data_IF_348534187601
#
_entry.id   IF_348534187601
#
_cell.length_a   1.000
_cell.length_b   1.000
_cell.length_c   1.000
_cell.angle_alpha   90.00
_cell.angle_beta   90.00
_cell.angle_gamma   90.00
#
_symmetry.space_group_name_H-M   'P 1'
#
loop_
_entity.id
_entity.type
_entity.pdbx_description
1 polymer ?
#
# COMPACT_ATOMS: atom_id res chain seq x y z
N UNK A 1 -1.62 26.29 -29.93
CA UNK A 1 -2.63 25.58 -29.47
C UNK A 1 -2.51 24.87 -28.22
N UNK A 2 -3.43 25.11 -26.70
CA UNK A 2 -2.73 24.48 -25.80
C UNK A 2 -4.17 23.40 -26.01
N UNK A 3 -2.66 21.37 -26.04
CA UNK A 3 -3.36 20.78 -25.79
C UNK A 3 -4.66 20.55 -24.59
N UNK A 4 -5.82 20.18 -24.69
CA UNK A 4 -6.84 20.14 -23.99
C UNK A 4 -6.64 18.85 -22.83
N UNK A 5 -5.82 19.06 -21.76
CA UNK A 5 -5.60 18.46 -20.23
C UNK A 5 -5.99 16.82 -20.70
N UNK A 6 -4.46 16.08 -20.67
CA UNK A 6 -4.76 14.40 -20.55
C UNK A 6 -5.83 14.27 -19.62
N UNK A 7 -6.96 13.82 -19.54
CA UNK A 7 -7.61 12.96 -18.04
C UNK A 7 -7.18 11.65 -18.27
N UNK A 8 -7.34 11.14 -16.83
CA UNK A 8 -6.38 10.14 -16.14
C UNK A 8 -7.56 9.70 -15.11
N UNK A 9 -8.55 8.59 -14.77
CA UNK A 9 -9.51 8.03 -14.21
C UNK A 9 -9.19 7.15 -13.55
N UNK A 10 -8.60 7.49 -11.89
CA UNK A 10 -8.20 6.22 -10.92
C UNK A 10 -9.86 5.84 -10.81
N UNK A 11 -10.03 4.13 -10.30
CA UNK A 11 -11.25 3.47 -9.86
C UNK A 11 -10.90 2.77 -9.18
N UNK A 12 -11.30 3.27 -7.71
CA UNK A 12 -11.13 1.88 -6.52
C UNK A 12 -12.52 1.07 -6.08
N UNK A 13 -12.24 0.47 -5.10
CA UNK A 13 -13.66 0.15 -4.22
C UNK A 13 -13.59 0.72 -3.35
N UNK A 14 -13.41 1.64 -2.36
CA UNK A 14 -13.48 2.40 -1.68
C UNK A 14 -12.70 3.08 -1.09
N UNK A 15 -12.77 4.09 -0.54
CA UNK A 15 -11.97 5.24 0.35
C UNK A 15 -11.40 5.38 1.50
N UNK A 16 -10.45 4.51 2.32
CA UNK A 16 -10.31 4.20 3.70
C UNK A 16 -8.75 4.21 3.76
N UNK A 17 -8.08 4.40 4.73
CA UNK A 17 -6.99 4.59 5.38
C UNK A 17 -6.63 3.23 4.87
N UNK A 18 -5.49 3.37 3.93
CA UNK A 18 -5.14 2.06 3.31
C UNK A 18 -3.75 2.10 2.11
N UNK A 19 -3.23 1.38 2.09
CA UNK A 19 -2.03 1.01 1.31
C UNK A 19 -2.44 1.42 -0.27
N UNK A 20 -3.08 0.80 -0.82
CA UNK A 20 -3.66 0.67 -1.98
C UNK A 20 -4.00 2.51 -2.14
N UNK A 21 -4.92 3.07 -1.22
CA UNK A 21 -5.87 3.96 -1.29
C UNK A 21 -5.10 5.34 -1.51
N UNK A 22 -4.10 5.23 -0.31
CA UNK A 22 -3.05 5.96 -0.40
C UNK A 22 -2.18 6.20 -1.58
N UNK A 23 -1.64 4.98 -2.21
CA UNK A 23 -1.05 4.48 -3.24
C UNK A 23 -1.73 5.39 -4.65
N UNK A 24 -3.38 5.31 -4.60
CA UNK A 24 -4.23 6.08 -5.46
C UNK A 24 -4.42 7.80 -5.65
N UNK A 25 -4.18 7.97 -4.31
CA UNK A 25 -3.71 9.48 -3.58
C UNK A 25 -2.71 9.93 -4.15
N UNK A 26 -1.60 9.14 -3.90
CA UNK A 26 0.11 9.47 -4.28
C UNK A 26 -0.24 9.60 -6.34
N UNK A 27 -0.62 8.96 -6.16
CA UNK A 27 -0.80 9.24 -8.20
C UNK A 27 -1.94 10.21 -8.73
N UNK A 28 -2.52 10.61 -8.22
CA UNK A 28 -3.88 11.78 -8.07
C UNK A 28 -2.65 13.41 -7.67
N UNK A 29 -1.70 13.01 -6.85
CA UNK A 29 -1.27 14.33 -6.42
C UNK A 29 0.36 14.50 -6.89
N UNK A 30 0.81 13.59 -7.81
CA UNK A 30 2.05 13.42 -8.52
C UNK A 30 1.85 13.37 -9.95
N UNK A 31 0.07 13.69 -10.24
CA UNK A 31 0.04 13.66 -11.90
C UNK A 31 0.50 14.63 -12.26
N UNK A 32 1.12 14.74 -13.74
CA UNK A 32 2.35 15.55 -14.27
C UNK A 32 1.34 16.98 -15.10
N UNK A 33 1.93 18.11 -14.86
CA UNK A 33 1.38 19.12 -14.91
C UNK A 33 0.06 19.20 -16.07
N UNK A 34 0.23 18.22 -16.72
CA UNK A 34 -0.89 18.18 -18.18
C UNK A 34 -2.09 17.32 -18.27
N UNK A 35 -2.07 16.51 -16.63
CA UNK A 35 -2.68 15.69 -16.66
C UNK A 35 -3.49 15.84 -15.61
N UNK A 36 -5.38 15.96 -15.99
CA UNK A 36 -5.93 15.88 -14.98
C UNK A 36 -6.58 14.76 -14.50
N UNK A 37 -6.45 14.44 -13.23
CA UNK A 37 -6.29 13.11 -12.52
C UNK A 37 -7.58 13.34 -11.66
N UNK A 38 -8.52 12.18 -11.63
CA UNK A 38 -9.67 12.09 -10.56
C UNK A 38 -9.50 10.88 -10.28
N UNK A 39 -10.06 10.76 -9.21
CA UNK A 39 -10.63 9.64 -8.52
C UNK A 39 -11.98 8.86 -7.46
N UNK A 40 -12.39 7.84 -8.57
CA UNK A 40 -13.37 7.24 -7.96
C UNK A 40 -13.59 6.03 -6.99
N UNK A 41 -14.69 6.56 -6.22
CA UNK A 41 -15.01 5.55 -5.02
C UNK A 41 -16.35 5.04 -5.93
N UNK A 42 -15.99 3.25 -5.74
CA UNK A 42 -17.56 2.49 -6.25
C UNK A 42 -18.43 2.63 -4.56
N UNK A 43 -17.99 2.78 -3.66
CA UNK A 43 -18.29 2.02 -2.71
C UNK A 43 -18.28 3.29 -1.68
N UNK A 44 -18.96 4.12 -0.69
CA UNK A 44 -18.87 4.50 0.66
C UNK A 44 -19.48 5.83 0.13
N UNK A 45 -19.67 6.85 1.21
CA UNK A 45 -20.30 8.32 0.80
C UNK A 45 -19.27 9.41 0.90
N UNK A 46 -19.00 10.46 0.21
CA UNK A 46 -18.06 11.64 0.40
C UNK A 46 -18.11 12.06 1.56
N UNK A 47 -19.14 11.49 3.17
CA UNK A 47 -19.22 12.40 4.23
C UNK A 47 -18.71 11.88 5.14
N UNK A 48 -18.74 10.24 4.87
CA UNK A 48 -17.83 9.37 6.22
C UNK A 48 -16.79 9.19 5.58
N UNK A 49 -16.30 8.90 4.26
CA UNK A 49 -14.68 9.17 4.01
C UNK A 49 -13.94 10.24 4.23
N UNK A 50 -14.81 11.39 4.16
CA UNK A 50 -13.81 12.72 4.64
C UNK A 50 -14.05 12.69 6.14
N UNK A 51 -14.78 12.37 7.09
CA UNK A 51 -14.76 11.66 8.30
C UNK A 51 -14.21 11.29 8.94
N UNK A 52 -14.05 10.05 8.33
CA UNK A 52 -12.72 8.95 8.78
C UNK A 52 -11.56 9.59 8.14
N UNK A 53 -10.82 9.99 6.67
CA UNK A 53 -9.91 10.57 6.33
C UNK A 53 -9.55 11.68 6.37
N UNK A 54 -9.65 12.80 7.03
CA UNK A 54 -9.70 14.29 7.07
C UNK A 54 -8.47 14.88 5.76
N UNK A 55 -7.45 14.62 5.96
CA UNK A 55 -6.46 14.82 4.90
C UNK A 55 -7.11 15.08 3.25
N UNK A 56 -8.02 14.11 3.10
CA UNK A 56 -8.77 14.33 1.38
C UNK A 56 -8.96 15.30 1.46
N UNK A 57 -9.54 16.28 2.30
CA UNK A 57 -9.97 17.57 2.13
C UNK A 57 -9.27 18.17 0.97
N UNK A 58 -7.69 18.27 1.38
CA UNK A 58 -7.08 18.75 -0.09
C UNK A 58 -6.97 18.75 -1.46
N UNK A 59 -7.94 17.39 -1.73
CA UNK A 59 -7.81 16.89 -3.05
C UNK A 59 -9.66 16.27 -3.01
N UNK A 60 -10.37 16.89 -2.64
CA UNK A 60 -11.75 16.55 -2.48
C UNK A 60 -12.26 17.28 -3.71
N UNK A 61 -11.95 18.01 -4.51
CA UNK A 61 -12.26 18.47 -5.63
C UNK A 61 -11.98 17.70 -7.10
N UNK A 62 -11.40 16.67 -6.89
CA UNK A 62 -10.91 15.57 -7.80
C UNK A 62 -11.22 13.84 -7.13
N UNK A 63 -12.30 14.09 -6.36
CA UNK A 63 -12.47 12.53 -5.33
C UNK A 63 -14.25 12.60 -6.20
N UNK A 64 -14.73 11.65 -6.97
CA UNK A 64 -16.38 11.48 -7.22
C UNK A 64 -17.01 9.96 -6.24
N UNK A 65 -17.86 10.03 -5.62
CA UNK A 65 -18.32 8.84 -5.04
C UNK A 65 -19.50 8.01 -5.83
N UNK A 66 -19.60 7.77 -6.29
CA UNK A 66 -20.84 6.50 -6.83
C UNK A 66 -21.94 5.61 -6.49
N UNK A 67 -21.64 5.89 -4.81
CA UNK A 67 -22.07 5.31 -3.95
C UNK A 67 -23.13 3.61 -4.68
N UNK A 68 -21.86 2.84 -4.89
CA UNK A 68 -22.50 1.48 -5.48
C UNK A 68 -23.16 0.33 -4.30
N UNK A 69 -24.32 0.04 -4.37
CA UNK A 69 -25.03 -0.93 -3.53
C UNK A 69 -24.29 -2.00 -3.20
N UNK A 70 -24.34 -2.92 -2.38
CA UNK A 70 -23.69 -3.90 -2.27
C UNK A 70 -24.15 -5.05 -2.61
N UNK A 71 -23.43 -6.49 -2.84
CA UNK A 71 -23.79 -7.38 -4.66
C UNK A 71 -23.49 -6.63 -5.79
N UNK A 72 -23.58 -7.56 -6.77
CA UNK A 72 -23.83 -6.89 -7.96
C UNK A 72 -24.85 -5.58 -8.48
N UNK A 73 -24.56 -4.92 -9.12
CA UNK A 73 -25.37 -3.21 -9.53
C UNK A 73 -25.00 -2.96 -11.05
N UNK A 74 -25.75 -3.55 -11.87
CA UNK A 74 -25.83 -3.38 -13.41
C UNK A 74 -26.00 -1.34 -12.93
N UNK A 75 -26.66 -0.89 -12.35
CA UNK A 75 -26.64 0.70 -12.63
C UNK A 75 -25.40 1.11 -12.23
N UNK A 76 -24.15 0.97 -11.81
CA UNK A 76 -23.06 1.17 -11.36
C UNK A 76 -22.30 1.62 -12.76
N UNK A 77 -22.18 0.56 -13.59
CA UNK A 77 -21.94 0.32 -14.88
C UNK A 77 -22.30 1.31 -15.77
N UNK A 78 -24.01 1.55 -15.46
CA UNK A 78 -24.68 2.79 -16.59
C UNK A 78 -24.13 3.74 -16.43
N UNK A 79 -24.07 4.26 -14.99
CA UNK A 79 -23.57 5.94 -14.34
C UNK A 79 -22.27 6.12 -14.58
N UNK A 80 -21.14 5.08 -14.83
CA UNK A 80 -19.70 4.90 -14.78
C UNK A 80 -19.81 5.37 -16.40
N UNK A 81 -20.28 4.67 -17.35
CA UNK A 81 -20.41 4.54 -18.59
C UNK A 81 -20.85 6.39 -18.95
N UNK A 82 -22.16 6.12 -18.40
CA UNK A 82 -22.40 7.97 -18.66
C UNK A 82 -21.08 8.76 -18.20
N UNK A 83 -20.90 9.33 -16.97
CA UNK A 83 -19.98 9.56 -16.90
C UNK A 83 -18.47 9.85 -17.46
N UNK A 84 -17.70 8.67 -18.20
CA UNK A 84 -16.52 8.59 -19.42
C UNK A 84 -16.99 9.38 -20.38
N UNK A 85 -18.78 9.02 -20.41
CA UNK A 85 -19.28 9.76 -22.01
C UNK A 85 -18.89 11.47 -21.83
N UNK A 86 -19.02 11.59 -20.78
CA UNK A 86 -19.02 13.40 -20.26
C UNK A 86 -17.80 13.65 -20.22
N UNK A 87 -17.30 13.29 -19.49
CA UNK A 87 -15.40 13.47 -19.02
C UNK A 87 -14.48 13.48 -20.00
N UNK A 88 -14.75 12.42 -20.86
CA UNK A 88 -14.55 12.12 -21.90
C UNK A 88 -12.74 11.15 -21.62
N UNK A 89 -12.33 10.72 -20.77
CA UNK A 89 -11.08 10.35 -20.10
C UNK A 89 -10.24 9.45 -21.31
N UNK A 90 -8.93 9.81 -21.22
CA UNK A 90 -7.70 9.33 -21.76
C UNK A 90 -7.61 7.97 -21.74
N UNK A 91 -7.39 7.55 -20.18
CA UNK A 91 -7.15 6.77 -19.96
C UNK A 91 -7.93 6.64 -18.37
N UNK A 92 -8.46 4.90 -18.27
CA UNK A 92 -9.08 4.98 -17.14
C UNK A 92 -8.11 3.59 -16.70
N UNK A 93 -8.00 3.73 -15.27
CA UNK A 93 -6.89 2.88 -14.41
C UNK A 93 -7.91 2.83 -13.36
N UNK A 94 -7.92 1.14 -12.92
CA UNK A 94 -8.81 0.31 -12.11
C UNK A 94 -8.22 -0.34 -11.20
N UNK A 95 -8.34 -0.64 -10.13
CA UNK A 95 -7.48 -1.27 -8.82
C UNK A 95 -8.11 -2.15 -8.18
N UNK A 96 -7.92 -3.96 -7.92
CA UNK A 96 -8.56 -4.95 -8.05
C UNK A 96 -9.91 -5.31 -8.74
N UNK A 97 -10.32 -6.57 -8.26
CA UNK A 97 -11.09 -7.42 -9.36
C UNK A 97 -12.39 -5.91 -9.42
N UNK A 98 -13.28 -5.78 -8.39
CA UNK A 98 -14.52 -4.62 -8.24
C UNK A 98 -14.45 -3.76 -9.27
N UNK A 99 -13.02 -2.76 -9.43
CA UNK A 99 -13.23 -2.21 -10.21
C UNK A 99 -12.65 -2.38 -11.30
N UNK A 100 -12.27 -3.61 -11.83
CA UNK A 100 -12.53 -4.27 -13.09
C UNK A 100 -13.28 -4.57 -13.61
N UNK A 101 -14.10 -5.00 -12.60
CA UNK A 101 -15.34 -5.67 -13.92
C UNK A 101 -16.72 -4.13 -13.68
N UNK A 102 -16.62 -3.23 -12.85
CA UNK A 102 -17.53 -1.56 -13.14
C UNK A 102 -17.00 -0.98 -13.87
N UNK A 103 -15.70 -0.66 -13.39
CA UNK A 103 -14.46 0.75 -13.80
C UNK A 103 -14.68 0.06 -15.47
N UNK A 104 -13.74 -1.00 -15.50
CA UNK A 104 -13.29 -1.36 -16.92
C UNK A 104 -13.88 -1.69 -18.58
N UNK A 105 -14.95 -2.40 -17.33
CA UNK A 105 -16.40 -2.57 -18.51
C UNK A 105 -16.91 -0.83 -18.88
N UNK A 106 -17.21 -0.21 -17.94
CA UNK A 106 -17.72 1.18 -18.75
C UNK A 106 -16.83 1.67 -18.86
N UNK A 107 -15.34 1.74 -19.30
CA UNK A 107 -14.54 2.35 -19.80
C UNK A 107 -14.55 2.07 -21.44
N UNK A 108 -14.76 0.29 -21.44
CA UNK A 108 -14.84 0.00 -22.88
C UNK A 108 -16.11 0.06 -23.49
N UNK A 109 -16.77 0.44 -22.74
CA UNK A 109 -18.64 0.63 -23.13
C UNK A 109 -18.72 1.94 -23.52
N UNK A 110 -17.74 2.66 -22.79
CA UNK A 110 -17.70 4.03 -23.13
C UNK A 110 -16.74 4.56 -24.61
N UNK A 111 -15.87 4.06 -24.98
CA UNK A 111 -14.71 3.80 -26.11
C UNK A 111 -13.87 4.85 -25.27
N UNK A 112 -13.11 4.49 -24.30
CA UNK A 112 -11.94 5.04 -23.60
C UNK A 112 -10.58 4.42 -24.56
N UNK A 113 -10.12 5.05 -24.72
CA UNK A 113 -8.66 4.82 -25.28
C UNK A 113 -7.65 3.94 -24.78
N UNK A 114 -7.16 4.22 -23.41
CA UNK A 114 -6.61 3.37 -22.41
C UNK A 114 -6.97 2.86 -21.15
N UNK A 115 -7.52 1.41 -21.19
CA UNK A 115 -7.70 0.94 -20.03
C UNK A 115 -6.54 0.22 -19.37
N UNK A 116 -6.30 0.52 -18.38
CA UNK A 116 -5.16 -0.21 -17.38
C UNK A 116 -5.77 -0.46 -16.04
N UNK A 117 -5.41 -2.20 -16.03
CA UNK A 117 -5.73 -2.85 -14.83
C UNK A 117 -4.79 -2.86 -14.22
N UNK A 118 -4.62 -2.91 -12.56
CA UNK A 118 -3.34 -3.15 -11.33
C UNK A 118 -4.18 -4.54 -10.45
N UNK A 119 -2.81 -5.40 -10.63
CA UNK A 119 -3.39 -6.22 -9.46
C UNK A 119 -2.26 -6.23 -8.39
N UNK A 120 -2.76 -5.93 -6.94
CA UNK A 120 -2.13 -5.64 -6.18
C UNK A 120 -1.79 -6.85 -5.14
N UNK A 121 -2.03 -7.82 -5.48
CA UNK A 121 -2.48 -9.11 -4.86
C UNK A 121 -3.30 -10.44 -5.62
N UNK A 122 -2.62 -11.78 -5.82
CA UNK A 122 -3.86 -12.60 -6.44
C UNK A 122 -4.25 -14.04 -5.54
N UNK A 123 -4.49 -13.69 -4.10
CA UNK A 123 -5.15 -14.58 -3.28
C UNK A 123 -6.98 -14.57 -3.85
N UNK A 124 -7.06 -13.67 -4.11
CA UNK A 124 -8.82 -14.10 -4.37
C UNK A 124 -9.03 -15.17 -5.13
N UNK A 125 -7.92 -14.92 -6.56
CA UNK A 125 -7.95 -15.95 -7.67
C UNK A 125 -7.68 -17.48 -7.16
N UNK A 126 -7.67 -17.69 -5.92
CA UNK A 126 -8.28 -18.83 -5.23
C UNK A 126 -9.23 -19.61 -5.13
N UNK A 127 -10.21 -18.13 -5.14
CA UNK A 127 -11.82 -18.94 -5.70
C UNK A 127 -12.12 -18.95 -7.11
N UNK A 128 -12.80 -19.74 -7.15
CA UNK A 128 -12.68 -19.81 -8.89
C UNK A 128 -14.07 -19.52 -9.42
N UNK A 129 -15.18 -18.91 -8.24
CA UNK A 129 -15.70 -17.64 -8.70
C UNK A 129 -14.60 -16.67 -9.09
N UNK A 130 -14.11 -15.53 -8.37
CA UNK A 130 -13.52 -15.15 -8.14
C UNK A 130 -12.72 -14.77 -9.57
N UNK A 131 -11.81 -16.15 -9.88
CA UNK A 131 -11.29 -16.14 -11.16
C UNK A 131 -11.40 -16.33 -12.66
N UNK A 132 -12.90 -16.95 -12.49
CA UNK A 132 -14.05 -17.03 -13.48
C UNK A 132 -14.59 -16.03 -13.63
N UNK A 133 -14.67 -14.82 -13.17
CA UNK A 133 -15.87 -13.28 -12.89
C UNK A 133 -14.49 -12.40 -13.65
N UNK A 134 -13.31 -12.53 -13.04
CA UNK A 134 -12.01 -11.89 -13.03
C UNK A 134 -11.96 -12.00 -15.03
N UNK A 135 -11.52 -13.53 -14.82
CA UNK A 135 -10.91 -13.60 -16.67
C UNK A 135 -12.07 -13.24 -17.63
N UNK A 136 -13.36 -12.91 -16.87
CA UNK A 136 -14.12 -12.55 -18.42
C UNK A 136 -14.29 -11.17 -18.00
N UNK A 137 -14.66 -10.20 -17.07
CA UNK A 137 -13.85 -8.98 -17.24
C UNK A 137 -12.81 -8.42 -17.97
N UNK A 138 -11.23 -9.13 -17.66
CA UNK A 138 -10.03 -9.34 -18.39
C UNK A 138 -10.33 -9.31 -20.02
N UNK A 139 -10.93 -10.46 -20.17
CA UNK A 139 -11.14 -10.78 -21.45
C UNK A 139 -12.40 -9.35 -22.47
N UNK A 140 -13.15 -9.34 -21.94
CA UNK A 140 -14.49 -8.43 -22.77
C UNK A 140 -13.47 -6.62 -22.46
N UNK A 141 -12.67 -6.47 -21.40
CA UNK A 141 -12.73 -4.92 -21.48
C UNK A 141 -10.75 -4.82 -22.27
N UNK A 142 -10.23 -5.82 -22.37
CA UNK A 142 -8.89 -5.98 -22.66
C UNK A 142 -7.71 -4.80 -22.01
N UNK A 143 -7.81 -4.58 -20.94
CA UNK A 143 -6.84 -3.93 -20.13
C UNK A 143 -5.47 -3.98 -20.58
N UNK A 144 -4.44 -2.66 -20.47
CA UNK A 144 -3.03 -3.19 -20.29
C UNK A 144 -3.06 -3.71 -18.55
N UNK A 145 -2.82 -5.25 -18.58
CA UNK A 145 -2.77 -5.54 -17.25
C UNK A 145 -1.33 -5.31 -16.12
N UNK A 146 -1.26 -4.53 -15.36
CA UNK A 146 -0.29 -4.46 -14.45
C UNK A 146 -0.58 -5.16 -13.37
N UNK A 147 0.93 -5.32 -12.42
CA UNK A 147 1.26 -6.40 -12.00
C UNK A 147 2.14 -5.48 -11.11
N UNK A 148 1.98 -5.36 -9.68
CA UNK A 148 2.63 -4.20 -8.55
C UNK A 148 3.73 -4.84 -7.62
N UNK A 149 3.87 -5.93 -8.18
CA UNK A 149 5.28 -6.82 -7.70
C UNK A 149 5.52 -7.95 -8.45
N UNK A 150 6.74 -8.30 -8.72
CA UNK A 150 7.43 -9.99 -9.64
C UNK A 150 6.54 -11.06 -9.23
N UNK A 151 6.57 -11.57 -8.39
CA UNK A 151 5.59 -12.51 -7.44
C UNK A 151 4.08 -12.39 -7.66
N UNK A 152 3.55 -11.19 -8.19
CA UNK A 152 2.28 -11.26 -8.19
C UNK A 152 1.75 -11.50 -10.00
N UNK A 153 2.85 -11.10 -10.54
CA UNK A 153 2.74 -11.35 -11.59
C UNK A 153 3.01 -12.73 -12.25
N UNK A 154 3.91 -13.28 -11.57
CA UNK A 154 4.07 -14.92 -11.73
C UNK A 154 2.92 -15.56 -11.23
N UNK A 155 2.60 -15.03 -9.83
CA UNK A 155 0.72 -15.53 -9.60
C UNK A 155 -0.28 -15.77 -10.73
N UNK A 156 -0.25 -14.04 -11.29
CA UNK A 156 -1.02 -13.82 -12.77
C UNK A 156 -0.90 -15.03 -13.77
N UNK A 157 -0.01 -15.07 -14.41
CA UNK A 157 0.57 -15.61 -15.48
C UNK A 157 -0.30 -17.35 -15.12
N UNK A 158 0.16 -17.79 -13.97
CA UNK A 158 0.16 -19.26 -13.42
C UNK A 158 -1.76 -19.34 -13.58
N UNK A 159 -2.16 -19.08 -13.05
CA UNK A 159 -3.75 -18.56 -12.84
C UNK A 159 -4.74 -18.12 -14.48
N UNK A 160 -4.63 -17.05 -14.96
CA UNK A 160 -4.94 -16.45 -15.73
C UNK A 160 -4.28 -16.61 -17.12
N UNK A 161 -4.55 -17.04 -17.90
CA UNK A 161 -4.62 -16.82 -19.55
C UNK A 161 -4.69 -15.62 -20.45
N UNK A 162 -3.46 -14.67 -19.71
CA UNK A 162 -3.76 -13.06 -20.49
C UNK A 162 -2.02 -12.79 -20.70
N UNK A 163 -2.14 -12.18 -21.85
CA UNK A 163 -0.89 -12.16 -22.54
C UNK A 163 -0.41 -10.72 -22.26
N UNK A 164 1.08 -10.48 -21.96
CA UNK A 164 1.40 -9.28 -21.67
C UNK A 164 1.56 -8.77 -20.42
N UNK A 165 1.75 -8.98 -18.85
CA UNK A 165 1.86 -8.62 -17.68
C UNK A 165 3.01 -8.11 -17.88
N UNK A 166 2.96 -6.49 -17.52
CA UNK A 166 3.71 -5.66 -17.15
C UNK A 166 3.93 -5.21 -15.51
N UNK A 167 5.08 -5.41 -15.16
CA UNK A 167 5.22 -5.50 -13.65
C UNK A 167 5.92 -3.42 -13.61
N UNK A 168 4.73 -2.99 -12.54
CA UNK A 168 5.26 -1.64 -12.21
C UNK A 168 5.15 -1.86 -10.62
N UNK A 169 6.27 -2.13 -9.96
CA UNK A 169 6.12 -1.64 -8.48
C UNK A 169 6.04 -0.15 -7.82
N UNK A 170 5.19 -0.15 -6.89
CA UNK A 170 4.29 0.04 -5.85
C UNK A 170 5.57 1.24 -6.19
N UNK A 171 5.37 2.71 -5.47
CA UNK A 171 6.06 4.17 -5.42
C UNK A 171 5.95 4.57 -4.19
N UNK A 172 6.75 4.95 -3.43
CA UNK A 172 5.79 5.93 -2.35
C UNK A 172 6.94 7.59 -2.33
N UNK A 173 6.09 8.26 -1.31
CA UNK A 173 6.99 10.05 -1.80
C UNK A 173 8.49 10.21 -1.10
N UNK A 174 9.28 9.94 -1.78
CA UNK A 174 10.50 10.25 -1.02
C UNK A 174 11.27 11.30 -0.93
N UNK A 175 9.63 12.89 -1.38
CA UNK A 175 10.37 13.66 -0.51
C UNK A 175 9.87 13.81 1.09
N UNK A 176 8.49 13.18 1.42
CA UNK A 176 8.02 13.38 2.44
C UNK A 176 8.14 12.44 3.34
N UNK A 177 8.77 11.04 2.94
CA UNK A 177 9.14 9.85 3.83
C UNK A 177 11.27 10.02 3.61
N UNK A 178 11.38 10.93 4.22
CA UNK A 178 12.94 10.96 4.92
C UNK A 178 13.83 11.27 5.73
N UNK A 179 15.04 11.46 6.03
CA UNK A 179 15.48 10.97 7.37
C UNK A 179 14.97 12.58 8.08
N UNK A 180 15.13 12.62 9.58
CA UNK A 180 14.81 13.64 10.45
C UNK A 180 15.37 13.37 11.21
N UNK A 181 15.36 14.36 12.85
CA UNK A 181 15.80 14.23 13.88
C UNK A 181 15.04 13.33 15.29
N UNK A 182 15.46 11.84 15.39
CA UNK A 182 15.08 11.21 16.22
C UNK A 182 14.51 11.78 17.25
N UNK A 183 14.91 12.38 18.30
CA UNK A 183 14.80 12.96 19.22
C UNK A 183 13.60 13.87 19.62
N UNK A 184 13.44 14.14 18.07
CA UNK A 184 12.58 15.13 17.76
C UNK A 184 11.32 14.59 17.82
N UNK A 185 11.25 13.37 16.62
CA UNK A 185 10.27 12.31 16.72
C UNK A 185 9.55 11.73 18.02
N UNK A 186 10.75 10.86 18.63
CA UNK A 186 10.60 10.61 19.77
C UNK A 186 10.01 11.51 21.15
N UNK A 187 9.93 12.68 21.23
CA UNK A 187 9.37 13.45 22.21
C UNK A 187 8.05 14.02 21.73
N UNK A 188 7.68 14.11 20.15
CA UNK A 188 6.35 14.60 19.85
C UNK A 188 5.50 12.95 19.82
N UNK A 189 5.70 11.93 20.32
CA UNK A 189 5.16 10.88 20.21
C UNK A 189 4.84 10.13 21.95
N UNK A 190 5.67 10.80 22.52
CA UNK A 190 5.84 11.04 23.91
C UNK A 190 6.59 8.91 24.26
N UNK A 191 7.21 8.90 23.13
CA UNK A 191 8.32 7.98 23.11
C UNK A 191 9.39 8.39 23.98
N UNK A 192 9.90 7.04 24.70
CA UNK A 192 11.32 7.29 25.53
C UNK A 192 12.45 7.97 24.74
N UNK A 193 12.79 8.63 25.24
CA UNK A 193 13.92 9.99 24.53
C UNK A 193 15.39 8.79 24.48
N UNK A 194 15.78 7.99 25.19
CA UNK A 194 16.55 7.21 25.36
C UNK A 194 16.47 5.47 24.82
N UNK A 195 17.38 4.60 24.67
CA UNK A 195 17.20 3.28 24.60
C UNK A 195 16.62 3.18 22.98
N UNK A 196 16.47 1.39 22.97
CA UNK A 196 16.17 1.40 21.28
C UNK A 196 14.65 1.08 21.53
N UNK A 197 14.09 1.55 20.50
CA UNK A 197 12.93 1.18 19.72
C UNK A 197 12.51 0.45 18.04
N UNK A 198 11.81 -0.40 19.04
CA UNK A 198 11.48 -1.03 18.09
C UNK A 198 10.10 -0.77 16.91
N UNK A 199 9.68 -0.28 16.04
CA UNK A 199 8.38 0.13 15.59
C UNK A 199 7.91 -0.89 14.99
N UNK A 200 6.56 -1.34 14.64
CA UNK A 200 5.31 -2.02 13.71
C UNK A 200 4.05 -1.33 13.16
N UNK A 201 3.98 -1.01 12.25
CA UNK A 201 2.66 0.12 11.68
C UNK A 201 1.64 -1.22 10.69
N UNK A 202 0.45 -0.69 11.24
CA UNK A 202 -0.42 -1.08 10.60
C UNK A 202 -1.64 -1.70 10.69
N UNK A 203 -2.62 -1.98 10.15
CA UNK A 203 -4.27 -2.48 10.70
C UNK A 203 -4.13 -3.57 11.85
N UNK A 204 -4.65 -3.07 12.88
CA UNK A 204 -4.30 -4.54 14.22
C UNK A 204 -5.21 -5.41 13.49
N UNK A 205 -4.89 -6.24 12.79
CA UNK A 205 -5.41 -7.77 12.57
C UNK A 205 -4.58 -8.92 12.03
N UNK A 206 -5.15 -9.52 12.76
CA UNK A 206 -4.31 -10.79 12.76
C UNK A 206 -3.54 -11.34 11.37
N UNK A 207 -3.92 -10.92 10.08
CA UNK A 207 -2.84 -10.64 9.13
C UNK A 207 -1.92 -10.55 9.11
N UNK A 208 -1.66 -9.05 9.97
CA UNK A 208 -0.56 -8.06 9.97
C UNK A 208 0.70 -9.20 11.14
N UNK A 209 0.28 -10.22 12.01
CA UNK A 209 1.16 -10.47 12.88
C UNK A 209 1.90 -9.62 13.93
N UNK A 210 0.90 -8.65 14.23
CA UNK A 210 1.77 -8.35 15.62
C UNK A 210 1.50 -9.21 17.17
N UNK A 211 1.23 -9.98 16.86
CA UNK A 211 1.19 -11.09 18.06
C UNK A 211 2.11 -11.87 18.18
N UNK A 212 2.79 -12.09 16.65
CA UNK A 212 4.52 -12.94 16.82
C UNK A 212 5.17 -12.41 17.18
N UNK A 213 5.28 -10.14 16.65
CA UNK A 213 6.00 -9.42 17.03
C UNK A 213 6.15 -9.26 18.50
N UNK A 214 4.94 -9.44 19.42
CA UNK A 214 4.47 -9.34 20.75
C UNK A 214 5.13 -10.80 21.40
N UNK A 215 5.49 -11.86 21.13
CA UNK A 215 5.99 -13.02 21.36
C UNK A 215 7.45 -13.25 21.46
N UNK A 216 8.09 -12.70 20.24
CA UNK A 216 9.55 -12.35 19.93
C UNK A 216 10.20 -11.29 21.02
N UNK A 217 9.40 -10.07 21.48
CA UNK A 217 9.76 -9.15 22.28
C UNK A 217 10.48 -9.70 23.59
N UNK A 218 10.06 -10.39 24.10
CA UNK A 218 10.61 -11.75 25.59
C UNK A 218 12.56 -12.21 25.07
N UNK A 219 11.94 -12.52 23.88
CA UNK A 219 13.70 -12.83 23.51
C UNK A 219 14.18 -12.11 23.17
N UNK A 220 14.26 -10.93 22.98
CA UNK A 220 15.36 -10.16 22.44
C UNK A 220 16.12 -9.41 23.83
N UNK A 221 17.41 -9.90 23.95
CA UNK A 221 18.33 -9.54 24.97
C UNK A 221 18.39 -8.26 25.28
N UNK A 222 17.66 -7.50 24.94
CA UNK A 222 18.19 -5.91 25.27
C UNK A 222 17.16 -5.08 25.76
N UNK A 223 17.25 -4.20 26.62
CA UNK A 223 15.66 -2.76 27.36
C UNK A 223 15.38 -2.56 25.84
N UNK A 224 14.29 -3.05 25.47
CA UNK A 224 13.82 -2.51 24.28
C UNK A 224 12.42 -1.76 24.16
N UNK A 225 11.76 -0.94 23.36
CA UNK A 225 10.32 -0.54 23.55
C UNK A 225 10.12 -0.81 22.07
N UNK A 226 8.81 -1.68 22.04
CA UNK A 226 8.15 -1.72 21.03
C UNK A 226 6.97 -0.44 21.26
N UNK A 227 6.89 0.22 19.85
CA UNK A 227 5.84 1.04 19.44
C UNK A 227 5.02 0.39 18.02
N UNK A 228 3.66 0.23 18.29
CA UNK A 228 2.74 0.02 17.41
C UNK A 228 2.22 0.97 17.11
N UNK A 229 1.63 1.17 15.86
CA UNK A 229 0.85 2.20 14.92
C UNK A 229 -0.19 1.72 14.29
N UNK A 230 -1.45 1.53 14.41
CA UNK A 230 -2.38 1.02 13.92
C UNK A 230 -3.53 1.01 14.92
N UNK A 231 -5.04 1.07 14.33
CA UNK A 231 -6.20 0.30 14.12
C UNK A 231 -6.72 -0.58 14.07
N UNK A 232 -7.35 -1.42 14.53
CA UNK A 232 -8.09 -2.75 14.35
C UNK A 232 -8.69 -3.27 15.24
N UNK A 233 -9.07 -4.75 15.11
CA UNK A 233 -9.95 -5.44 15.58
C UNK A 233 -9.19 -6.64 16.70
N UNK A 234 -7.75 -6.29 16.22
CA UNK A 234 -7.01 -7.40 17.18
C UNK A 234 -6.69 -6.49 18.49
N UNK A 235 -7.00 -5.08 18.60
CA UNK A 235 -6.52 -4.27 19.99
C UNK A 235 -6.39 -4.92 21.11
N UNK A 236 -7.45 -5.06 21.64
CA UNK A 236 -7.71 -5.90 23.09
C UNK A 236 -7.11 -7.13 23.08
N UNK A 237 -7.17 -7.83 22.39
CA UNK A 237 -6.11 -9.36 22.47
C UNK A 237 -4.44 -9.27 22.18
N UNK A 238 -3.95 -8.52 21.31
CA UNK A 238 -2.82 -7.48 21.93
C UNK A 238 -2.35 -7.12 23.10
N UNK A 239 -3.13 -6.49 23.40
CA UNK A 239 -2.90 -5.36 24.50
C UNK A 239 -2.81 -7.22 26.19
N UNK A 240 -3.93 -7.78 26.07
CA UNK A 240 -3.77 -8.84 27.10
C UNK A 240 -2.66 -9.85 26.89
N UNK A 241 -2.33 -10.05 25.82
CA UNK A 241 -1.07 -10.52 25.13
C UNK A 241 -0.37 -10.04 25.49
N UNK A 242 0.40 -9.25 25.54
CA UNK A 242 1.39 -8.08 26.63
C UNK A 242 1.81 -8.42 27.93
N UNK A 243 0.25 -8.17 28.21
CA UNK A 243 0.47 -8.63 29.92
C UNK A 243 0.53 -10.15 30.51
N UNK A 244 -0.06 -11.22 29.53
CA UNK A 244 0.05 -12.51 29.69
C UNK A 244 1.74 -12.76 29.65
N UNK A 245 3.00 -12.32 28.52
CA UNK A 245 4.02 -12.27 28.45
C UNK A 245 4.76 -11.66 29.94
N UNK A 246 3.86 -10.64 30.52
CA UNK A 246 4.55 -9.25 31.30
C UNK A 246 5.30 -8.12 30.90
N UNK A 247 5.13 -8.00 29.33
CA UNK A 247 5.78 -6.95 28.62
C UNK A 247 5.18 -5.46 28.55
N UNK A 248 3.97 -5.66 29.12
CA UNK A 248 3.09 -4.13 29.06
C UNK A 248 4.31 -3.22 29.23
N UNK A 249 4.95 -3.15 29.84
CA UNK A 249 5.82 -1.99 30.36
C UNK A 249 6.62 -1.02 28.99
N UNK A 250 6.86 -2.23 28.36
CA UNK A 250 7.85 -2.46 27.00
C UNK A 250 6.80 -2.07 25.63
N UNK A 251 5.94 -1.92 25.68
CA UNK A 251 5.06 -1.94 24.73
C UNK A 251 4.13 -0.65 24.62
N UNK A 252 3.74 0.02 23.38
CA UNK A 252 3.31 1.54 23.48
C UNK A 252 2.62 1.41 22.09
N UNK A 253 1.14 1.47 22.37
CA UNK A 253 0.26 1.54 21.46
C UNK A 253 -0.23 2.81 21.08
N UNK A 254 0.25 3.42 19.96
CA UNK A 254 -0.24 4.50 19.35
C UNK A 254 -0.77 5.13 18.49
N UNK A 255 -2.12 3.75 18.64
CA UNK A 255 -3.10 4.32 17.64
C UNK A 255 -3.28 4.83 16.37
N UNK A 256 -3.77 5.30 15.85
CA UNK A 256 -3.62 6.26 14.35
C UNK A 256 -2.56 7.29 14.23
N UNK A 257 -1.46 6.87 13.37
CA UNK A 257 -0.52 7.97 13.40
C UNK A 257 -0.82 8.87 12.47
N UNK A 258 -1.29 10.00 11.94
CA UNK A 258 -1.06 10.47 10.66
C UNK A 258 0.24 11.33 9.82
N UNK A 259 1.04 11.33 10.98
CA UNK A 259 2.32 11.86 10.47
C UNK A 259 3.22 10.23 10.50
N UNK A 260 3.28 9.82 9.51
CA UNK A 260 4.01 8.23 9.47
C UNK A 260 5.67 8.47 9.62
N UNK A 261 6.00 9.97 8.58
CA UNK A 261 7.12 10.43 8.81
C UNK A 261 8.09 9.90 9.95
N UNK A 262 7.14 11.05 10.49
CA UNK A 262 7.88 11.14 12.16
C UNK A 262 7.63 9.55 13.19
N UNK A 263 6.65 9.16 12.67
CA UNK A 263 6.55 7.13 13.47
C UNK A 263 7.69 7.21 13.13
N UNK A 264 8.61 6.74 12.11
CA UNK A 264 9.39 6.23 11.66
C UNK A 264 10.85 6.82 11.81
N UNK A 265 11.12 7.75 11.84
CA UNK A 265 11.95 8.70 12.08
C UNK A 265 12.53 8.38 13.56
N UNK A 266 11.63 8.03 14.41
CA UNK A 266 11.88 7.66 16.20
C UNK A 266 12.02 6.64 16.26
N UNK A 267 12.51 5.48 15.18
CA UNK A 267 13.08 4.11 15.53
C UNK A 267 14.16 4.12 15.18
N UNK A 268 14.62 2.66 15.88
CA UNK A 268 16.07 2.52 15.49
C UNK A 268 15.53 1.26 14.65
N UNK A 269 14.78 0.40 14.39
CA UNK A 269 14.24 -0.61 13.49
C UNK A 269 12.80 -0.72 13.39
N UNK A 270 12.27 -0.87 12.00
CA UNK A 270 10.64 -1.13 11.61
C UNK A 270 11.00 -2.61 11.50
N UNK A 271 9.64 -3.24 12.28
CA UNK A 271 9.56 -4.53 12.02
C UNK A 271 8.19 -4.46 11.07
N UNK A 272 8.11 -5.70 9.93
CA UNK A 272 7.06 -5.89 9.57
C UNK A 272 6.34 -7.47 9.48
N UNK A 273 5.70 -8.03 10.55
CA UNK A 273 5.61 -9.60 10.91
C UNK A 273 4.68 -10.01 10.56
N UNK A 274 4.29 -9.76 9.25
CA UNK A 274 2.55 -9.97 8.47
C UNK A 274 2.65 -11.26 7.89
N UNK A 275 1.53 -12.19 8.09
CA UNK A 275 1.70 -13.23 7.41
C UNK A 275 1.05 -13.82 6.46
N UNK A 276 0.52 -12.51 5.94
CA UNK A 276 0.65 -12.35 4.12
C UNK A 276 0.13 -10.50 3.73
N UNK A 277 0.85 -10.45 2.86
CA UNK A 277 0.95 -9.09 1.64
C UNK A 277 1.04 -9.27 0.25
N UNK A 278 0.46 -8.22 -0.38
CA UNK A 278 0.90 -8.11 -1.87
C UNK A 278 2.39 -7.21 -2.44
N UNK A 279 2.54 -6.23 -2.31
CA UNK A 279 3.36 -5.41 -1.84
C UNK A 279 3.44 -4.20 -1.03
N UNK A 280 3.76 -4.71 -0.05
CA UNK A 280 3.69 -3.45 1.17
C UNK A 280 4.79 -2.15 1.09
N UNK A 281 4.29 -0.95 1.34
CA UNK A 281 4.63 0.00 1.67
C UNK A 281 5.50 0.37 2.75
N UNK A 282 4.82 0.05 3.58
CA UNK A 282 5.52 0.76 5.12
C UNK A 282 6.78 -0.27 5.29
N UNK A 283 7.57 -0.63 4.60
CA UNK A 283 8.99 -0.96 4.83
C UNK A 283 9.78 -0.12 3.94
N UNK A 284 9.21 -0.24 2.54
CA UNK A 284 9.50 1.26 1.78
C UNK A 284 9.52 2.21 2.50
N UNK A 285 8.33 2.49 2.97
CA UNK A 285 8.99 3.94 3.99
C UNK A 285 9.85 4.27 4.97
N UNK A 286 9.54 3.25 6.04
CA UNK A 286 10.49 2.92 6.80
C UNK A 286 12.07 3.30 6.72
N UNK A 287 12.50 2.63 5.27
CA UNK A 287 13.81 2.80 4.95
C UNK A 287 14.18 3.84 3.86
N UNK A 288 12.70 4.78 3.33
CA UNK A 288 13.19 5.88 3.07
C UNK A 288 13.15 7.22 3.97
N UNK A 289 12.92 6.61 5.38
CA UNK A 289 13.47 7.64 6.21
C UNK A 289 14.99 7.19 7.16
N UNK A 290 15.45 6.01 6.63
CA UNK A 290 16.61 5.34 6.85
C UNK A 290 16.51 4.54 8.03
N UNK A 291 15.42 3.92 8.13
CA UNK A 291 15.26 3.05 9.21
C UNK A 291 15.28 1.61 8.78
N UNK A 292 16.33 0.77 8.91
CA UNK A 292 16.74 -0.58 8.85
C UNK A 292 15.46 -1.24 9.00
N UNK A 293 15.01 -2.55 8.22
CA UNK A 293 13.98 -3.04 8.59
C UNK A 293 14.03 -4.61 8.75
N UNK A 294 13.17 -5.24 9.49
CA UNK A 294 13.04 -6.64 9.59
C UNK A 294 11.56 -7.19 8.94
N UNK A 295 11.07 -8.20 8.16
CA UNK A 295 10.68 -8.48 7.50
C UNK A 295 10.03 -10.25 7.50
N UNK A 296 8.92 -10.10 7.40
CA UNK A 296 8.58 -11.54 7.27
C UNK A 296 8.29 -12.15 5.67
N UNK A 297 8.66 -12.78 5.45
CA UNK A 297 8.86 -13.80 3.87
C UNK A 297 8.20 -13.78 3.38
N UNK A 298 6.95 -12.79 3.28
CA UNK A 298 5.54 -12.83 2.88
C UNK A 298 5.66 -12.22 0.88
N UNK A 299 4.60 -12.97 0.16
CA UNK A 299 4.23 -12.18 -0.82
C UNK A 299 5.23 -11.59 -1.44
N UNK A 300 4.85 -10.16 -1.76
CA UNK A 300 6.17 -9.01 -2.94
C UNK A 300 7.19 -8.75 -1.45
N UNK A 301 7.24 -8.71 -0.30
CA UNK A 301 7.70 -8.17 0.98
C UNK A 301 9.25 -8.32 0.58
N UNK A 302 9.66 -9.33 -0.30
CA UNK A 302 11.49 -9.05 -0.45
C UNK A 302 11.77 -8.02 -1.73
N UNK A 303 10.76 -8.21 -2.35
CA UNK A 303 10.90 -6.95 -3.53
C UNK A 303 10.93 -5.24 -2.91
N UNK A 304 10.66 -5.46 -1.72
CA UNK A 304 10.82 -3.85 -1.02
C UNK A 304 11.79 -3.77 -0.05
N UNK A 305 12.76 -4.81 0.49
CA UNK A 305 13.54 -4.44 1.23
C UNK A 305 14.88 -4.62 0.34
N UNK A 306 15.73 -3.29 0.75
CA UNK A 306 17.20 -2.97 0.77
C UNK A 306 18.06 -4.52 1.06
N UNK A 307 18.63 -5.14 0.53
CA UNK A 307 19.45 -6.66 0.74
C UNK A 307 20.43 -5.85 1.43
N UNK A 308 20.83 -5.03 1.86
CA UNK A 308 22.50 -4.62 2.49
C UNK A 308 21.88 -4.91 4.01
N UNK A 309 20.90 -3.59 4.04
CA UNK A 309 20.39 -3.02 5.43
C UNK A 309 18.85 -3.80 6.43
N UNK A 310 18.36 -5.09 5.09
CA UNK A 310 17.18 -5.56 5.50
C UNK A 310 17.49 -6.75 5.89
N UNK A 311 16.80 -7.37 6.92
CA UNK A 311 16.75 -8.99 7.04
C UNK A 311 15.07 -9.58 6.83
N UNK A 312 15.02 -11.12 6.52
CA UNK A 312 13.47 -11.87 6.27
C UNK A 312 14.24 -12.69 7.26
N UNK A 313 12.24 -13.04 7.55
CA UNK A 313 12.36 -14.27 9.04
C UNK A 313 11.10 -14.78 8.12
N UNK A 314 10.76 -15.90 8.34
CA UNK A 314 9.89 -16.88 8.63
C UNK A 314 8.70 -15.94 9.28
N UNK A 315 7.65 -16.50 8.43
CA UNK A 315 5.90 -16.21 9.08
C UNK A 315 6.11 -16.98 9.91
N UNK A 316 5.06 -16.22 11.02
CA UNK A 316 4.73 -17.47 12.25
C UNK A 316 6.01 -17.66 13.28
N UNK A 317 6.88 -17.32 12.65
CA UNK A 317 8.12 -18.00 13.83
C UNK A 317 8.99 -16.60 14.61
N UNK A 318 8.30 -16.34 15.69
CA UNK A 318 8.88 -15.35 16.47
C UNK A 318 9.90 -14.96 17.41
N UNK A 319 10.19 -16.64 16.95
CA UNK A 319 12.09 -17.18 17.99
C UNK A 319 13.12 -16.44 17.00
N UNK A 320 12.79 -16.41 15.48
CA UNK A 320 13.81 -16.56 14.36
C UNK A 320 13.46 -14.89 14.13
N UNK A 321 12.51 -14.55 14.41
CA UNK A 321 12.07 -12.81 14.13
C UNK A 321 12.60 -12.39 15.25
N UNK A 322 12.93 -12.32 16.84
CA UNK A 322 13.61 -11.86 17.77
C UNK A 322 15.19 -11.88 17.32
N UNK A 323 15.96 -13.01 17.09
CA UNK A 323 16.80 -13.17 16.37
C UNK A 323 17.65 -12.05 15.22
N UNK A 324 16.75 -12.07 14.29
CA UNK A 324 16.74 -10.91 13.15
C UNK A 324 17.01 -9.85 13.84
N UNK A 325 16.10 -9.41 14.79
CA UNK A 325 15.58 -7.68 15.10
C UNK A 325 16.90 -7.95 16.25
N UNK A 326 17.01 -8.52 16.95
CA UNK A 326 18.13 -8.63 18.10
C UNK A 326 19.51 -8.24 17.43
N UNK A 327 19.74 -8.98 16.31
CA UNK A 327 21.26 -8.46 15.02
C UNK A 327 21.23 -7.31 14.74
N UNK A 328 19.60 -6.69 13.84
CA UNK A 328 20.24 -5.69 13.49
C UNK A 328 19.80 -4.49 14.22
N UNK A 329 19.65 -4.14 15.65
CA UNK A 329 19.43 -3.53 16.59
C UNK A 329 21.23 -3.57 17.20
N UNK A 330 21.94 -4.35 17.25
CA UNK A 330 23.43 -4.30 17.34
C UNK A 330 24.26 -3.28 16.26
N UNK A 331 23.71 -3.68 14.93
CA UNK A 331 24.61 -3.80 13.98
C UNK A 331 24.47 -1.98 13.71
N UNK A 332 25.50 -1.64 13.28
CA UNK A 332 25.46 -0.33 12.97
C UNK A 332 25.19 -0.33 11.20
N UNK A 333 24.16 0.56 10.76
CA UNK A 333 24.09 0.22 9.16
C UNK A 333 25.47 0.76 8.24
N UNK A 334 26.01 0.36 8.03
CA UNK A 334 26.95 0.40 7.15
C UNK A 334 26.46 1.40 5.50
N UNK A 335 25.58 1.31 5.58
CA UNK A 335 24.71 2.39 4.51
C UNK A 335 23.35 2.26 4.17
N UNK A 336 22.80 4.02 4.08
CA UNK A 336 21.67 4.04 4.35
C UNK A 336 20.44 3.34 3.21
N UNK A 337 19.11 2.84 3.65
CA UNK A 337 18.43 1.67 3.27
C UNK A 337 17.89 3.01 2.33
N UNK A 338 18.06 4.29 2.65
CA UNK A 338 16.92 5.15 1.72
C UNK A 338 17.32 5.44 -0.28
N UNK A 339 19.08 5.04 -0.25
CA UNK A 339 19.35 5.11 -1.83
C UNK A 339 18.55 3.71 -2.22
N UNK A 340 18.40 2.55 -1.52
CA UNK A 340 17.44 1.60 -2.14
C UNK A 340 16.27 2.32 -2.62
N UNK A 341 15.32 3.16 -2.23
CA UNK A 341 14.06 3.58 -2.29
C UNK A 341 14.39 4.60 -3.20
N UNK A 342 15.06 5.25 -2.70
CA UNK A 342 14.88 6.27 -3.86
C UNK A 342 15.48 5.80 -5.62
N UNK A 343 16.06 5.02 -5.69
CA UNK A 343 16.65 4.37 -6.83
C UNK A 343 15.58 3.59 -7.35
N UNK A 344 14.65 2.92 -6.51
CA UNK A 344 13.89 1.08 -7.37
C UNK A 344 12.35 1.57 -7.04
N UNK A 345 11.53 2.71 -5.92
CA UNK A 345 10.10 3.04 -5.81
C UNK A 345 10.12 4.33 -4.92
N UNK A 346 10.40 5.19 -6.03
CA UNK A 346 10.44 6.65 -5.91
C UNK A 346 8.80 6.59 -6.40
N UNK A 347 7.82 6.87 -5.82
CA UNK A 347 6.52 7.32 -6.74
C UNK A 347 6.65 8.50 -8.38
N UNK A 348 7.46 9.08 -8.41
CA UNK A 348 7.19 9.69 -9.83
C UNK A 348 8.18 8.84 -10.75
N UNK A 349 9.18 7.68 -10.57
CA UNK A 349 9.09 6.80 -11.47
C UNK A 349 7.92 5.97 -11.44
N UNK A 350 7.07 5.36 -10.83
CA UNK A 350 6.01 4.67 -10.68
C UNK A 350 5.22 5.56 -11.81
N UNK A 351 4.72 7.01 -11.45
CA UNK A 351 3.76 7.33 -12.35
C UNK A 351 4.59 7.21 -13.83
N UNK A 352 5.93 7.62 -13.95
CA UNK A 352 6.31 7.69 -15.31
C UNK A 352 5.86 6.24 -16.02
N UNK A 353 6.64 5.35 -15.62
CA UNK A 353 6.04 3.88 -15.89
C UNK A 353 4.60 3.79 -16.35
N UNK A 354 3.68 4.14 -15.59
CA UNK A 354 2.30 4.33 -16.33
C UNK A 354 2.02 5.25 -17.18
N UNK A 355 2.65 6.48 -16.94
CA UNK A 355 2.43 6.85 -18.56
C UNK A 355 3.08 7.01 -19.35
N UNK A 356 3.83 5.73 -19.68
CA UNK A 356 5.12 5.27 -20.45
C UNK A 356 3.82 4.14 -21.45
N UNK A 357 2.91 3.48 -20.39
CA UNK A 357 2.24 2.17 -20.91
C UNK A 357 1.17 2.51 -21.50
N UNK A 358 0.87 3.72 -21.63
CA UNK A 358 -0.26 4.78 -22.27
C UNK A 358 0.16 5.16 -23.62
N UNK A 359 1.20 5.27 -23.65
CA UNK A 359 2.25 6.07 -25.08
C UNK A 359 1.93 5.45 -25.92
N UNK A 360 2.75 3.86 -25.84
CA UNK A 360 3.49 3.25 -27.09
C UNK A 360 2.78 2.71 -28.34
N UNK A 361 1.05 3.65 -28.41
CA UNK A 361 0.06 2.94 -29.68
C UNK A 361 0.69 4.00 -30.82
N UNK A 362 1.43 4.89 -30.88
CA UNK A 362 1.89 5.76 -31.75
C UNK A 362 3.15 5.59 -32.74
N UNK A 363 3.78 4.07 -32.18
CA UNK A 363 5.22 3.80 -33.09
C UNK A 363 4.40 2.88 -34.18
#
# INVERSE_FOLDING_TARGET
>A
MTSQPKTTIHVVQHLAPGGLETLAINMLKFAKPDENVFLISLEGSRCETLANWPSLKNVEGKLIFLAKKPGFDFEAISKLRKLFKQIKPRVVHTHHIGPLIYGATAAKLAGVQHIVHTEHDAWHLNNQKHLLLQSLALKLSRPNLVADAGLVKEQLDDKLNYANITVIKNGIDCERFKPGSQAQARCELGLPAHGKIIGSAGRLEKVKGHDILLKALPLINSNVTLAIAGIGSQKDALTRLAEDLSISHQVRFLDLVEDMPTFYRALDVFCMPSRCEGFPLAPLEAQACGVPTVATNVGGTNETLCPITSQLAEADNSSELALKLSQMLLESPQSSPRQFVVNNNDIRKMVDAYSAITQEEYA
#
